data_IF_519973076800
#
_entry.id   IF_519973076800
#
_cell.length_a   1.000
_cell.length_b   1.000
_cell.length_c   1.000
_cell.angle_alpha   90.00
_cell.angle_beta   90.00
_cell.angle_gamma   90.00
#
_symmetry.space_group_name_H-M   'P 1'
#
loop_
_entity.id
_entity.type
_entity.pdbx_description
1 polymer ?
#
# COMPACT_ATOMS: atom_id res chain seq x y z
N UNK A 1 -56.46 9.90 -30.28
CA UNK A 1 -56.23 11.07 -29.84
C UNK A 1 -54.81 10.50 -30.12
N UNK A 2 -53.95 10.33 -28.80
CA UNK A 2 -52.37 9.31 -28.62
C UNK A 2 -52.21 8.31 -30.02
N UNK A 3 -53.24 7.44 -30.02
CA UNK A 3 -53.14 6.56 -31.17
C UNK A 3 -53.27 7.07 -32.83
N UNK A 4 -53.95 8.02 -32.57
CA UNK A 4 -54.13 8.10 -34.08
C UNK A 4 -53.14 9.51 -34.52
N UNK A 5 -52.10 10.30 -33.49
CA UNK A 5 -51.32 11.48 -33.57
C UNK A 5 -49.87 10.59 -33.84
N UNK A 6 -50.00 9.20 -33.66
CA UNK A 6 -48.54 8.48 -33.46
C UNK A 6 -48.19 7.41 -34.26
N UNK A 7 -49.68 7.44 -34.90
CA UNK A 7 -49.57 6.08 -36.02
C UNK A 7 -48.63 5.99 -37.31
N UNK A 8 -48.08 6.97 -37.96
CA UNK A 8 -46.50 6.59 -38.70
C UNK A 8 -45.57 6.49 -37.28
N UNK A 9 -45.39 6.65 -36.25
CA UNK A 9 -44.57 6.01 -35.61
C UNK A 9 -44.19 4.84 -34.86
N UNK A 10 -45.48 4.10 -34.91
CA UNK A 10 -46.09 3.05 -34.41
C UNK A 10 -45.24 2.07 -35.53
N UNK A 11 -45.99 2.46 -36.87
CA UNK A 11 -45.11 1.50 -37.92
C UNK A 11 -44.15 1.68 -38.61
N UNK A 12 -43.53 2.94 -37.75
CA UNK A 12 -41.91 2.92 -37.93
C UNK A 12 -40.95 1.86 -36.94
N UNK A 13 -41.58 2.02 -35.99
CA UNK A 13 -41.39 1.57 -34.87
C UNK A 13 -41.36 0.16 -35.45
N UNK A 14 -42.29 -0.64 -35.71
CA UNK A 14 -42.93 -1.90 -35.78
C UNK A 14 -42.14 -2.18 -37.00
N UNK A 15 -41.46 -1.19 -38.09
CA UNK A 15 -40.44 -1.62 -38.96
C UNK A 15 -39.13 -2.02 -38.08
N UNK A 16 -38.62 -0.89 -37.65
CA UNK A 16 -37.28 -1.04 -36.91
C UNK A 16 -37.06 -2.16 -35.70
N UNK A 17 -38.05 -2.59 -35.32
CA UNK A 17 -37.85 -3.72 -34.10
C UNK A 17 -38.42 -5.10 -34.89
N UNK A 18 -38.89 -4.95 -36.47
CA UNK A 18 -38.89 -6.50 -37.00
C UNK A 18 -37.26 -7.27 -37.19
N UNK A 19 -36.97 -7.87 -36.42
CA UNK A 19 -35.91 -8.86 -36.55
C UNK A 19 -35.84 -9.90 -37.78
N UNK A 20 -34.94 -9.21 -38.62
CA UNK A 20 -34.44 -10.10 -39.97
C UNK A 20 -33.49 -11.52 -39.46
N UNK A 21 -34.35 -12.33 -39.86
CA UNK A 21 -34.29 -13.92 -38.76
C UNK A 21 -33.48 -14.45 -39.92
N UNK A 22 -33.61 -14.11 -41.45
CA UNK A 22 -32.77 -14.95 -42.46
C UNK A 22 -31.33 -14.30 -42.97
N UNK A 23 -30.71 -13.79 -42.14
CA UNK A 23 -29.68 -12.97 -42.81
C UNK A 23 -28.65 -14.28 -42.93
N UNK A 24 -28.10 -13.87 -43.90
CA UNK A 24 -26.84 -15.01 -44.62
C UNK A 24 -25.58 -15.63 -44.07
N UNK A 25 -25.07 -15.91 -42.92
CA UNK A 25 -24.02 -15.92 -41.99
C UNK A 25 -23.06 -17.24 -42.64
N UNK A 26 -21.29 -17.01 -42.88
CA UNK A 26 -20.93 -17.98 -42.94
C UNK A 26 -20.32 -18.65 -41.88
N UNK A 27 -20.92 -18.59 -40.94
CA UNK A 27 -20.68 -19.93 -40.00
C UNK A 27 -22.01 -20.70 -39.44
N UNK A 28 -21.79 -21.85 -39.16
CA UNK A 28 -23.22 -22.56 -39.01
C UNK A 28 -23.20 -22.51 -37.28
N UNK A 29 -24.15 -23.18 -37.11
CA UNK A 29 -24.39 -23.37 -35.29
C UNK A 29 -23.87 -23.94 -34.84
N UNK A 30 -22.71 -25.11 -35.61
CA UNK A 30 -22.12 -26.18 -34.69
C UNK A 30 -20.88 -25.63 -34.19
N UNK A 31 -20.59 -24.29 -35.07
CA UNK A 31 -18.88 -24.25 -35.50
C UNK A 31 -19.02 -22.99 -34.18
N UNK A 32 -20.16 -22.67 -33.14
CA UNK A 32 -20.43 -21.56 -32.08
C UNK A 32 -20.04 -22.25 -30.81
N UNK A 33 -20.06 -23.50 -30.85
CA UNK A 33 -19.70 -24.53 -29.63
C UNK A 33 -18.23 -23.65 -28.54
N UNK A 34 -18.46 -23.50 -27.84
CA UNK A 34 -17.51 -23.00 -26.94
C UNK A 34 -16.23 -24.29 -26.64
N UNK A 35 -15.33 -23.55 -27.41
CA UNK A 35 -14.06 -24.36 -27.81
C UNK A 35 -12.95 -24.66 -26.57
N UNK A 36 -12.27 -25.37 -26.35
CA UNK A 36 -11.11 -25.39 -25.00
C UNK A 36 -10.58 -24.22 -24.97
N UNK A 37 -10.14 -23.69 -24.10
CA UNK A 37 -9.43 -22.36 -23.63
C UNK A 37 -7.88 -22.76 -23.77
N UNK A 38 -7.41 -21.58 -24.87
CA UNK A 38 -5.80 -21.72 -24.66
C UNK A 38 -5.09 -20.82 -23.58
N UNK A 39 -4.85 -21.77 -22.10
CA UNK A 39 -4.59 -20.90 -20.82
C UNK A 39 -3.49 -20.01 -21.04
N UNK A 40 -2.47 -20.70 -21.95
CA UNK A 40 -1.43 -19.60 -22.08
C UNK A 40 -1.26 -18.78 -22.79
N UNK A 41 -2.43 -18.44 -23.69
CA UNK A 41 -2.53 -17.47 -24.10
C UNK A 41 -3.51 -16.23 -23.59
N UNK A 42 -4.48 -16.40 -23.06
CA UNK A 42 -5.23 -16.02 -21.74
C UNK A 42 -4.45 -15.46 -20.76
N UNK A 43 -3.54 -15.88 -20.16
CA UNK A 43 -2.70 -15.20 -18.99
C UNK A 43 -1.85 -14.70 -19.48
N UNK A 44 -1.22 -14.92 -20.43
CA UNK A 44 -0.53 -13.91 -20.84
C UNK A 44 -1.37 -12.63 -21.53
N UNK A 45 -2.20 -12.68 -22.14
CA UNK A 45 -3.43 -11.68 -22.23
C UNK A 45 -3.58 -10.55 -21.32
N UNK A 46 -4.06 -11.55 -20.26
CA UNK A 46 -3.96 -10.79 -18.43
C UNK A 46 -3.14 -10.27 -18.36
N UNK A 47 -1.93 -10.87 -17.97
CA UNK A 47 -0.57 -10.30 -17.59
C UNK A 47 -0.18 -9.20 -18.40
N UNK A 48 -0.07 -8.73 -19.73
CA UNK A 48 0.02 -7.97 -20.70
C UNK A 48 -0.96 -6.79 -19.97
N UNK A 49 -2.00 -6.88 -19.91
CA UNK A 49 -3.01 -5.62 -19.08
C UNK A 49 -3.03 -5.67 -17.87
N UNK A 50 -2.74 -6.45 -16.74
CA UNK A 50 -2.17 -6.30 -15.12
C UNK A 50 -3.98 -6.75 -14.79
N UNK A 51 -4.23 -7.34 -15.52
CA UNK A 51 -5.47 -8.34 -14.56
C UNK A 51 -5.92 -8.94 -14.43
N UNK A 52 -4.87 -9.10 -12.71
CA UNK A 52 -4.68 -10.19 -12.05
C UNK A 52 -5.86 -10.62 -11.03
N UNK A 53 -6.29 -9.79 -10.94
CA UNK A 53 -7.81 -10.05 -10.24
C UNK A 53 -8.98 -10.82 -10.89
N UNK A 54 -9.16 -10.20 -12.36
CA UNK A 54 -10.33 -10.83 -12.79
C UNK A 54 -9.55 -11.96 -13.68
N UNK A 55 -8.52 -12.10 -13.81
CA UNK A 55 -7.44 -13.85 -13.75
C UNK A 55 -7.93 -14.50 -12.94
N UNK A 56 -7.81 -14.06 -11.84
CA UNK A 56 -8.33 -15.26 -10.40
C UNK A 56 -10.09 -15.46 -10.91
N UNK A 57 -10.68 -14.71 -10.94
CA UNK A 57 -12.09 -14.88 -10.98
C UNK A 57 -12.47 -15.43 -12.52
N UNK A 58 -12.10 -15.51 -13.61
CA UNK A 58 -12.16 -15.89 -14.46
C UNK A 58 -11.73 -17.36 -14.89
N UNK A 59 -10.57 -17.70 -13.70
CA UNK A 59 -9.97 -18.79 -13.81
C UNK A 59 -11.32 -19.66 -13.05
N UNK A 60 -11.05 -19.33 -11.59
CA UNK A 60 -13.11 -19.69 -11.00
C UNK A 60 -14.46 -20.09 -12.10
N UNK A 61 -14.58 -19.36 -12.83
CA UNK A 61 -15.71 -19.48 -13.33
C UNK A 61 -16.17 -20.50 -14.71
N UNK A 62 -14.35 -19.98 -15.16
CA UNK A 62 -14.48 -20.57 -16.61
C UNK A 62 -13.46 -22.38 -16.69
N UNK A 63 -12.66 -22.44 -15.69
CA UNK A 63 -12.17 -23.40 -15.39
C UNK A 63 -10.70 -24.16 -16.20
N UNK A 64 -10.01 -22.68 -16.20
CA UNK A 64 -8.32 -22.23 -16.36
C UNK A 64 -7.44 -22.34 -15.57
N UNK A 65 -6.33 -22.99 -15.93
CA UNK A 65 -5.28 -22.38 -14.48
C UNK A 65 -4.50 -21.36 -15.09
N UNK A 66 -4.12 -20.81 -13.72
CA UNK A 66 -3.68 -19.51 -13.41
C UNK A 66 -2.28 -19.97 -13.75
N UNK A 67 -1.55 -19.36 -14.81
CA UNK A 67 0.07 -19.28 -14.23
C UNK A 67 -0.09 -18.81 -13.29
N UNK A 68 -0.01 -18.72 -11.68
CA UNK A 68 0.73 -18.13 -10.96
C UNK A 68 2.46 -18.20 -11.36
N UNK A 69 2.95 -17.29 -11.54
CA UNK A 69 4.24 -16.90 -11.32
C UNK A 69 4.64 -17.88 -9.86
N UNK A 70 5.21 -18.68 -9.41
CA UNK A 70 5.68 -18.76 -8.38
C UNK A 70 5.75 -17.54 -7.47
N UNK A 71 5.04 -17.42 -6.40
CA UNK A 71 5.29 -16.24 -5.29
C UNK A 71 6.32 -17.04 -4.66
N UNK A 72 7.39 -16.12 -5.18
CA UNK A 72 8.82 -16.18 -4.54
C UNK A 72 9.49 -17.20 -3.37
N UNK A 73 10.72 -18.04 -4.05
CA UNK A 73 11.15 -18.18 -3.12
C UNK A 73 11.23 -17.53 -1.77
N UNK A 74 11.28 -17.73 -1.11
CA UNK A 74 11.91 -17.65 0.75
C UNK A 74 12.98 -17.87 0.74
N UNK A 75 13.66 -16.71 0.13
CA UNK A 75 15.20 -16.59 0.85
C UNK A 75 15.78 -16.12 1.94
N UNK A 76 15.86 -16.18 3.25
CA UNK A 76 16.01 -15.85 4.48
C UNK A 76 17.03 -13.96 3.88
N UNK A 77 17.52 -13.88 3.08
CA UNK A 77 18.07 -12.56 2.65
C UNK A 77 17.53 -11.26 1.97
N UNK A 78 15.97 -11.66 1.89
CA UNK A 78 14.91 -10.30 1.21
C UNK A 78 13.81 -10.56 2.61
N UNK A 79 14.67 -10.86 3.84
CA UNK A 79 13.86 -10.05 5.09
C UNK A 79 14.43 -9.03 5.38
N UNK A 80 13.69 -7.70 5.96
CA UNK A 80 14.61 -6.54 6.56
C UNK A 80 14.77 -6.66 7.65
N UNK A 81 16.20 -6.26 8.03
CA UNK A 81 16.74 -6.32 9.25
C UNK A 81 16.33 -5.76 10.31
N UNK A 82 16.80 -6.26 11.39
CA UNK A 82 16.73 -4.98 12.68
C UNK A 82 17.16 -3.76 13.07
N UNK A 83 18.26 -3.65 11.91
CA UNK A 83 19.44 -2.83 12.35
C UNK A 83 19.23 -1.38 12.76
N UNK A 84 19.48 -0.80 13.61
CA UNK A 84 19.29 0.94 13.99
C UNK A 84 20.63 1.39 15.02
N UNK A 85 20.38 2.79 14.60
CA UNK A 85 21.26 3.69 15.10
C UNK A 85 20.52 4.29 16.56
N UNK A 86 20.67 3.93 17.76
CA UNK A 86 19.63 4.33 18.73
C UNK A 86 20.96 6.33 18.92
N UNK A 87 19.72 7.17 18.99
CA UNK A 87 20.26 8.48 19.73
C UNK A 87 19.65 8.70 20.53
N UNK A 88 20.47 8.38 22.02
CA UNK A 88 20.05 8.33 23.21
C UNK A 88 20.35 9.80 23.71
N UNK A 89 21.37 11.00 23.04
CA UNK A 89 21.76 11.94 23.40
C UNK A 89 21.13 13.23 22.55
N UNK A 90 20.77 14.61 22.97
CA UNK A 90 20.11 15.71 22.02
C UNK A 90 21.05 15.79 21.13
N UNK A 91 22.58 15.64 21.48
CA UNK A 91 23.54 15.91 20.29
C UNK A 91 23.58 14.79 19.38
N UNK A 92 23.42 13.68 19.60
CA UNK A 92 23.39 12.70 18.63
C UNK A 92 22.14 12.57 17.41
N UNK A 93 20.86 12.89 18.42
CA UNK A 93 19.53 13.22 18.02
C UNK A 93 19.89 14.48 16.23
N UNK A 94 20.39 15.56 17.34
CA UNK A 94 20.49 16.73 16.27
C UNK A 94 21.52 16.56 15.34
N UNK A 95 22.62 15.67 16.00
CA UNK A 95 23.47 15.83 14.28
C UNK A 95 22.85 14.75 13.14
N UNK A 96 21.78 13.45 13.35
CA UNK A 96 21.62 13.05 12.55
C UNK A 96 20.06 13.67 11.75
N UNK A 97 19.73 14.39 12.73
CA UNK A 97 18.46 15.22 11.92
C UNK A 97 19.11 15.65 10.84
N UNK A 98 20.52 16.62 11.01
CA UNK A 98 20.84 17.13 9.71
C UNK A 98 21.26 16.77 8.83
N UNK A 99 21.70 14.89 9.03
CA UNK A 99 22.48 14.30 7.95
C UNK A 99 21.06 14.15 7.07
N UNK A 100 20.12 13.79 7.82
CA UNK A 100 18.78 13.26 7.43
C UNK A 100 17.77 14.45 6.30
N UNK A 101 18.13 15.46 6.81
CA UNK A 101 17.77 16.68 6.10
C UNK A 101 18.43 17.31 4.69
N UNK A 102 19.47 16.28 4.58
CA UNK A 102 19.99 16.41 3.25
C UNK A 102 19.75 15.49 1.76
N UNK A 103 18.52 14.14 2.69
CA UNK A 103 17.90 13.14 1.68
C UNK A 103 17.26 13.99 1.38
N UNK A 104 16.52 12.92 0.26
CA UNK A 104 15.74 13.68 -0.33
C UNK A 104 14.24 13.34 -0.04
N UNK A 105 14.13 11.59 0.37
CA UNK A 105 12.70 11.13 0.91
C UNK A 105 13.49 10.36 2.51
N UNK A 106 12.28 11.09 3.67
CA UNK A 106 12.54 9.93 4.77
C UNK A 106 11.56 9.54 5.24
N UNK A 107 11.52 8.38 5.84
CA UNK A 107 10.36 7.68 6.24
C UNK A 107 10.13 7.41 8.03
N UNK A 108 9.24 7.78 8.18
CA UNK A 108 8.73 8.15 9.65
C UNK A 108 8.01 6.85 10.00
N UNK A 109 8.12 6.18 11.64
CA UNK A 109 6.92 5.25 12.40
C UNK A 109 7.25 5.60 13.41
N UNK A 110 6.14 5.87 14.29
CA UNK A 110 6.25 6.14 15.69
C UNK A 110 5.84 5.16 16.32
N UNK A 111 6.20 5.14 17.12
CA UNK A 111 6.10 3.76 18.48
C UNK A 111 5.13 4.24 20.09
N UNK A 112 4.53 3.47 20.58
CA UNK A 112 3.55 3.98 21.57
C UNK A 112 2.84 2.84 22.68
N UNK A 113 3.28 3.18 23.85
CA UNK A 113 2.79 2.43 24.72
C UNK A 113 1.16 1.40 24.78
N UNK A 114 0.82 0.57 25.63
CA UNK A 114 -0.25 0.59 25.75
C UNK A 114 -1.96 1.46 25.79
N UNK A 115 -1.05 2.78 26.33
CA UNK A 115 -2.00 3.81 26.99
C UNK A 115 -2.35 4.93 25.77
N UNK A 116 -1.28 4.69 24.58
CA UNK A 116 -1.08 5.56 23.65
C UNK A 116 -0.08 6.73 23.99
N UNK A 117 0.85 6.74 24.78
CA UNK A 117 1.98 7.49 24.73
C UNK A 117 2.78 7.27 23.69
N UNK A 118 3.81 8.54 23.02
CA UNK A 118 4.81 8.01 22.43
C UNK A 118 6.14 7.52 23.61
N UNK A 119 6.55 6.47 22.88
CA UNK A 119 7.22 5.98 23.56
C UNK A 119 8.81 5.94 22.17
N UNK A 120 9.07 6.57 20.83
CA UNK A 120 9.66 6.85 20.38
C UNK A 120 9.65 6.91 18.99
N UNK A 121 10.54 7.38 18.39
CA UNK A 121 10.31 7.86 16.62
C UNK A 121 11.14 7.06 16.11
N UNK A 122 11.39 5.70 14.89
CA UNK A 122 11.87 5.42 14.21
C UNK A 122 11.72 5.99 12.77
N UNK A 123 12.72 6.85 12.57
CA UNK A 123 13.33 7.59 11.42
C UNK A 123 14.12 6.92 10.12
N UNK A 124 13.77 6.86 9.15
CA UNK A 124 15.37 6.11 8.11
C UNK A 124 14.95 6.64 6.90
N UNK A 125 16.40 6.58 6.56
CA UNK A 125 16.67 6.52 4.85
C UNK A 125 16.85 5.72 4.04
N UNK A 126 16.84 5.79 3.01
CA UNK A 126 17.37 4.46 1.83
C UNK A 126 18.29 3.34 2.21
N UNK A 127 19.47 4.12 3.02
CA UNK A 127 20.48 3.40 3.79
C UNK A 127 19.96 3.00 5.26
N UNK A 128 19.77 3.58 6.02
CA UNK A 128 20.41 3.73 7.59
C UNK A 128 18.66 4.01 8.38
N UNK A 129 18.76 3.39 9.35
CA UNK A 129 17.52 3.72 10.06
C UNK A 129 17.96 4.00 11.94
N UNK A 130 17.43 4.96 12.52
CA UNK A 130 17.65 5.91 13.41
C UNK A 130 16.64 5.89 14.61
N UNK A 131 16.89 5.39 15.60
CA UNK A 131 15.92 5.50 16.41
C UNK A 131 16.05 6.27 17.95
N UNK A 132 15.18 7.25 17.69
CA UNK A 132 14.95 8.35 18.50
C UNK A 132 14.04 7.91 20.14
N UNK A 133 14.20 7.65 21.25
CA UNK A 133 13.77 7.43 22.61
C UNK A 133 13.02 8.77 22.87
N UNK A 134 11.61 8.37 23.31
CA UNK A 134 10.84 9.59 24.04
C UNK A 134 11.55 10.31 25.07
N UNK A 135 12.43 10.16 26.15
CA UNK A 135 13.11 11.36 26.89
C UNK A 135 13.82 12.51 25.62
N UNK A 136 14.50 12.02 24.68
CA UNK A 136 14.76 12.57 23.70
C UNK A 136 13.85 13.44 22.80
N UNK A 137 13.10 12.91 22.47
CA UNK A 137 12.19 13.39 21.83
C UNK A 137 11.45 14.54 21.84
N UNK A 138 10.99 14.55 23.93
CA UNK A 138 10.42 15.68 24.77
C UNK A 138 11.56 17.14 24.64
N UNK A 139 12.80 16.82 23.91
CA UNK A 139 14.06 18.01 24.52
C UNK A 139 13.05 18.88 23.20
N UNK A 140 13.40 20.17 23.74
CA UNK A 140 12.88 21.38 22.82
C UNK A 140 13.31 22.01 21.95
N UNK A 141 14.53 21.35 22.06
CA UNK A 141 15.88 21.32 20.81
C UNK A 141 15.80 20.49 19.72
N UNK A 142 15.46 19.06 20.40
CA UNK A 142 15.27 17.90 19.44
C UNK A 142 13.78 18.62 18.52
N UNK A 143 12.65 18.48 19.23
CA UNK A 143 11.35 18.93 18.94
C UNK A 143 11.22 20.27 17.52
N UNK A 144 12.55 21.18 18.19
CA UNK A 144 12.70 22.33 16.88
C UNK A 144 13.48 21.37 15.65
N UNK A 145 14.51 21.19 16.23
CA UNK A 145 14.94 19.81 14.69
C UNK A 145 14.05 19.23 14.29
N UNK A 146 13.37 18.57 14.77
CA UNK A 146 12.41 17.55 13.82
C UNK A 146 11.58 18.21 12.93
N UNK A 147 11.03 19.72 13.63
CA UNK A 147 9.71 20.29 12.90
C UNK A 147 10.75 21.34 11.79
N UNK A 148 11.72 21.52 11.84
CA UNK A 148 13.04 21.78 10.81
C UNK A 148 12.67 20.50 9.89
N UNK A 149 12.82 19.62 10.23
CA UNK A 149 13.04 18.14 9.25
C UNK A 149 12.15 17.94 8.54
N UNK A 150 10.55 17.91 8.73
CA UNK A 150 9.38 17.79 8.51
C UNK A 150 8.47 19.07 7.84
N UNK A 151 9.28 20.13 7.79
CA UNK A 151 9.08 21.20 7.86
C UNK A 151 8.59 21.01 5.93
N UNK A 152 7.74 21.89 5.41
CA UNK A 152 7.92 22.17 3.66
C UNK A 152 8.93 22.53 3.22
N UNK A 153 10.24 23.07 3.84
CA UNK A 153 11.47 23.03 2.80
C UNK A 153 12.93 21.68 3.18
N UNK A 154 12.10 20.58 4.20
CA UNK A 154 13.06 19.35 4.28
C UNK A 154 12.59 18.34 3.27
N UNK A 155 13.19 17.25 3.52
CA UNK A 155 13.20 16.08 2.58
C UNK A 155 11.26 16.01 2.66
N UNK A 156 10.96 14.77 1.39
CA UNK A 156 9.70 14.20 1.99
C UNK A 156 9.77 13.36 2.56
N UNK A 157 8.14 13.50 3.54
CA UNK A 157 7.89 12.25 4.33
C UNK A 157 7.21 11.19 3.74
N UNK A 158 7.88 10.52 4.06
CA UNK A 158 6.93 9.16 3.96
C UNK A 158 6.48 8.33 5.09
N UNK A 159 5.29 7.81 4.66
CA UNK A 159 4.48 7.26 6.43
C UNK A 159 3.34 6.10 5.69
N UNK A 160 2.84 5.43 6.37
CA UNK A 160 2.14 4.61 6.83
C UNK A 160 0.94 5.01 7.82
N UNK A 161 -0.46 4.92 7.17
CA UNK A 161 -1.26 5.74 7.93
C UNK A 161 -0.77 7.20 8.06
N UNK A 162 -0.53 8.02 7.38
CA UNK A 162 -0.39 9.67 7.47
C UNK A 162 -1.18 10.58 8.90
N UNK A 163 -2.31 10.50 8.51
CA UNK A 163 -3.58 10.97 9.76
C UNK A 163 -3.47 10.19 11.29
N UNK A 164 -2.82 9.21 11.20
CA UNK A 164 -2.55 8.38 12.69
C UNK A 164 -1.66 9.27 13.10
N UNK A 165 -0.14 8.99 11.96
CA UNK A 165 1.09 9.40 12.44
C UNK A 165 0.71 11.32 13.12
N UNK A 166 0.59 11.79 12.37
CA UNK A 166 -0.18 13.23 12.50
C UNK A 166 -0.75 13.28 13.60
N UNK A 167 -1.81 12.97 13.48
CA UNK A 167 -2.15 12.97 14.64
C UNK A 167 -1.54 12.78 16.51
N UNK A 168 -1.06 12.00 16.79
CA UNK A 168 -0.13 11.23 17.48
C UNK A 168 0.73 12.27 17.96
N UNK A 169 2.00 12.79 16.85
CA UNK A 169 3.40 13.51 17.07
C UNK A 169 2.70 15.22 17.15
N UNK A 170 1.71 15.48 16.76
CA UNK A 170 1.61 17.16 16.99
C UNK A 170 0.98 17.11 18.19
N UNK A 171 0.91 16.06 18.61
CA UNK A 171 0.48 16.09 20.40
C UNK A 171 1.25 16.57 21.78
N UNK A 172 2.62 16.25 20.58
CA UNK A 172 3.62 16.35 21.41
C UNK A 172 4.56 17.62 20.84
N UNK A 173 3.62 18.44 19.96
CA UNK A 173 4.31 19.63 19.25
C UNK A 173 5.51 19.16 18.10
N UNK A 174 5.26 18.00 16.91
CA UNK A 174 5.96 17.48 16.06
C UNK A 174 4.56 17.61 14.96
N UNK A 175 5.35 18.43 13.61
CA UNK A 175 4.25 18.45 12.98
C UNK A 175 5.10 18.06 11.51
N UNK A 176 4.18 17.07 10.85
CA UNK A 176 4.48 16.55 9.98
C UNK A 176 4.07 17.42 8.28
N UNK A 177 4.68 18.22 8.02
CA UNK A 177 4.25 19.59 7.45
C UNK A 177 4.71 18.91 5.32
N UNK A 178 5.72 18.64 5.23
CA UNK A 178 6.16 17.54 4.02
C UNK A 178 5.60 16.49 3.36
N UNK A 179 4.49 15.40 4.18
CA UNK A 179 4.18 14.04 3.40
C UNK A 179 3.68 14.49 2.08
N UNK A 180 4.73 13.69 1.48
CA UNK A 180 4.89 13.27 0.12
C UNK A 180 4.43 11.58 -0.14
N UNK A 181 4.47 10.78 0.70
CA UNK A 181 4.16 9.70 0.19
C UNK A 181 3.46 9.11 1.76
N UNK A 182 1.60 8.43 1.35
CA UNK A 182 1.03 7.84 2.52
C UNK A 182 0.64 6.46 1.93
N UNK A 183 1.30 5.22 2.26
CA UNK A 183 1.88 3.95 1.78
C UNK A 183 -0.29 3.46 1.84
N UNK A 184 -0.78 3.88 3.01
CA UNK A 184 -2.21 3.47 3.35
C UNK A 184 -3.10 4.14 1.58
N UNK A 185 -2.89 5.63 1.90
CA UNK A 185 -3.35 6.22 0.44
C UNK A 185 -2.91 5.64 -0.65
N UNK A 186 -1.83 5.38 -1.21
CA UNK A 186 -1.13 4.62 -2.42
C UNK A 186 -1.90 3.26 -2.40
N UNK A 187 -1.57 2.41 -1.46
CA UNK A 187 -2.65 1.02 -1.16
C UNK A 187 -3.61 1.29 -2.15
N UNK A 188 -5.03 2.07 -1.18
CA UNK A 188 -5.70 2.52 -1.47
C UNK A 188 -6.39 2.63 -3.19
N UNK A 189 -5.59 3.98 -3.90
CA UNK A 189 -5.83 3.90 -5.26
C UNK A 189 -5.25 3.14 -6.18
N UNK A 190 -4.22 2.15 -5.57
CA UNK A 190 -3.95 0.70 -6.36
C UNK A 190 -4.71 -0.26 -6.87
N UNK A 191 -5.67 -0.67 -5.35
CA UNK A 191 -6.91 -1.67 -5.06
C UNK A 191 -7.89 -0.72 -4.41
N UNK A 192 -8.85 -0.33 -5.15
CA UNK A 192 -10.17 -0.07 -3.86
C UNK A 192 -10.49 -0.88 -3.62
N UNK A 193 -10.37 -1.40 -1.98
CA UNK A 193 -10.81 -2.18 -1.34
C UNK A 193 -11.29 -1.61 0.26
N UNK A 194 -12.15 -1.88 0.48
CA UNK A 194 -13.03 -1.13 2.03
C UNK A 194 -12.08 -1.33 3.09
N UNK A 195 -11.08 -2.50 2.90
CA UNK A 195 -10.43 -3.12 4.54
C UNK A 195 -8.96 -2.83 4.25
N UNK A 196 -8.37 -2.29 5.63
CA UNK A 196 -7.10 -1.77 5.58
C UNK A 196 -6.31 -2.69 5.69
N UNK A 197 -5.40 -3.21 4.91
CA UNK A 197 -4.09 -4.00 4.98
C UNK A 197 -3.17 -3.47 5.31
N UNK A 198 -2.48 -4.14 6.64
CA UNK A 198 -1.32 -4.14 7.31
C UNK A 198 -0.24 -4.24 6.20
N UNK A 199 1.22 -3.23 6.29
CA UNK A 199 1.94 -2.29 6.01
C UNK A 199 2.83 -3.64 5.65
N UNK A 200 3.06 -5.11 6.54
CA UNK A 200 3.47 -6.09 5.99
C UNK A 200 3.08 -7.13 5.01
N UNK A 201 2.08 -6.59 4.62
CA UNK A 201 1.62 -7.38 3.58
C UNK A 201 1.20 -6.76 2.19
N UNK A 202 1.24 -5.72 2.52
CA UNK A 202 1.65 -4.13 1.16
C UNK A 202 2.66 -4.66 0.71
N UNK A 203 3.91 -4.58 1.66
CA UNK A 203 5.37 -4.77 1.37
C UNK A 203 5.71 -6.25 0.57
N UNK A 204 4.70 -7.34 0.80
CA UNK A 204 5.55 -8.70 0.60
C UNK A 204 4.83 -8.68 -0.94
N UNK A 205 3.27 -7.81 -1.15
CA UNK A 205 2.76 -7.54 -2.36
C UNK A 205 3.57 -7.22 -3.30
N UNK A 206 4.11 -5.83 -3.54
CA UNK A 206 4.79 -4.85 -4.16
C UNK A 206 6.38 -5.04 -4.40
N UNK A 207 6.87 -5.20 -2.97
CA UNK A 207 8.18 -5.96 -2.70
C UNK A 207 9.06 -7.33 -2.89
N UNK A 208 9.97 -7.69 -3.09
CA UNK A 208 10.45 -9.07 -2.71
C UNK A 208 10.96 -9.23 -0.92
N UNK A 209 10.74 -8.26 -0.22
CA UNK A 209 10.73 -8.16 0.99
C UNK A 209 9.76 -8.41 1.56
N UNK A 210 10.06 -9.52 3.22
CA UNK A 210 9.43 -9.40 3.77
C UNK A 210 10.11 -9.35 5.47
N UNK A 211 8.79 -8.83 6.21
CA UNK A 211 9.13 -8.31 7.51
C UNK A 211 9.66 -9.87 8.35
N UNK A 212 10.28 -9.16 9.75
CA UNK A 212 10.59 -10.87 10.57
C UNK A 212 10.07 -11.44 10.78
N UNK A 213 9.97 -12.45 11.30
CA UNK A 213 8.81 -13.33 11.76
C UNK A 213 8.99 -13.26 13.61
N UNK A 214 9.39 -12.48 14.26
CA UNK A 214 9.56 -12.24 15.21
C UNK A 214 8.92 -10.75 15.50
N UNK A 215 8.28 -10.28 14.35
CA UNK A 215 7.12 -8.99 14.43
C UNK A 215 5.61 -9.22 14.08
N UNK A 216 5.28 -9.18 14.87
CA UNK A 216 3.92 -9.92 15.30
C UNK A 216 2.97 -8.70 14.18
N UNK A 217 1.77 -9.19 13.60
CA UNK A 217 1.25 -8.29 12.52
C UNK A 217 0.10 -7.41 13.05
N UNK A 218 0.18 -6.32 12.87
CA UNK A 218 -0.84 -5.25 12.70
C UNK A 218 -1.94 -6.15 12.87
N UNK A 219 -2.93 -5.52 14.02
CA UNK A 219 -4.61 -5.59 14.50
C UNK A 219 -4.02 -7.52 14.98
N UNK A 220 -2.84 -7.57 15.45
CA UNK A 220 -2.78 -9.23 16.28
C UNK A 220 -2.70 -8.55 18.21
N UNK A 221 -3.37 -8.76 19.18
CA UNK A 221 -3.42 -8.82 20.23
C UNK A 221 -2.21 -9.03 20.85
N UNK A 222 -1.09 -8.34 20.74
CA UNK A 222 0.58 -8.29 21.55
C UNK A 222 0.31 -8.15 22.72
N UNK A 223 0.57 -9.08 23.47
CA UNK A 223 0.62 -9.21 24.87
C UNK A 223 2.27 -9.03 25.50
N UNK A 224 2.97 -8.45 24.76
CA UNK A 224 4.61 -8.79 24.80
C UNK A 224 4.70 -7.23 25.34
N UNK A 225 6.36 -6.94 25.36
CA UNK A 225 6.74 -5.83 25.84
C UNK A 225 7.22 -4.20 25.17
N UNK A 226 7.32 -3.68 25.76
CA UNK A 226 8.11 -2.24 25.22
C UNK A 226 8.98 -2.22 23.68
N UNK A 227 9.68 -3.43 23.79
CA UNK A 227 11.02 -3.84 23.01
C UNK A 227 10.07 -4.57 21.43
N UNK A 228 9.17 -5.21 21.53
CA UNK A 228 8.77 -5.33 20.23
C UNK A 228 7.93 -4.15 19.76
N UNK A 229 7.36 -3.27 20.48
CA UNK A 229 6.78 -2.34 19.44
C UNK A 229 7.59 -1.25 19.21
N UNK A 230 8.92 -1.16 19.62
CA UNK A 230 9.96 -0.50 19.19
C UNK A 230 10.47 -1.23 17.69
N UNK A 231 10.71 -2.60 17.78
CA UNK A 231 11.42 -3.30 16.81
C UNK A 231 10.15 -3.44 15.37
N UNK A 232 8.94 -3.42 15.98
CA UNK A 232 7.89 -2.88 14.78
C UNK A 232 7.92 -1.67 14.15
N UNK A 233 7.99 -0.29 14.61
CA UNK A 233 8.54 0.71 14.27
C UNK A 233 9.52 0.79 13.60
N UNK A 234 10.77 0.41 13.85
CA UNK A 234 11.78 0.43 13.29
C UNK A 234 11.39 -0.55 11.30
N UNK A 235 10.87 -1.55 11.43
CA UNK A 235 10.76 -2.23 10.08
C UNK A 235 9.28 -1.54 10.07
N UNK A 236 8.64 -0.90 10.63
CA UNK A 236 7.61 0.07 9.38
C UNK A 236 8.46 1.06 8.77
N UNK A 237 9.47 1.74 9.80
CA UNK A 237 10.11 3.08 8.78
C UNK A 237 10.98 2.10 7.70
N UNK A 238 11.53 1.10 7.76
CA UNK A 238 12.22 0.77 7.09
C UNK A 238 11.52 -0.16 5.64
N UNK A 239 10.63 -0.61 5.65
CA UNK A 239 9.15 -0.86 5.09
C UNK A 239 8.91 0.21 3.95
N UNK A 240 8.81 1.47 4.43
CA UNK A 240 8.40 2.62 3.69
C UNK A 240 9.43 3.07 2.90
N UNK A 241 10.52 3.12 3.79
CA UNK A 241 11.76 3.86 2.91
C UNK A 241 12.65 2.83 1.89
N UNK A 242 12.09 1.96 1.58
CA UNK A 242 12.66 0.54 0.43
C UNK A 242 11.79 0.60 -0.30
#
# INVERSE_FOLDING_TARGET
>A
QNLEENEELAYLNAELMTLIRDVPLEVEFNELENTEINESEINNFLDALELNTLKKRLSDAVGFEVNEKEAKKTVRDSMLDLEYETCADETAALKEIEILAKGETISVAESSDQEGNLTGLAVADSEKCYWLNADVIQRPKVVAGLNKLFSSKGPGIAVHDGKKSYRHLSRRGIFLQNINLDVTLAQYLLEASDSSVPLSEILAKHTDLYFPSEIEKEGQLNFDSENDQLHESIVNAKAIAK
#
